data_IF_523843480111
#
_entry.id   IF_523843480111
#
_cell.length_a   1.000
_cell.length_b   1.000
_cell.length_c   1.000
_cell.angle_alpha   90.00
_cell.angle_beta   90.00
_cell.angle_gamma   90.00
#
_symmetry.space_group_name_H-M   'P 1'
#
loop_
_entity.id
_entity.type
_entity.pdbx_description
1 polymer ?
#
# COMPACT_ATOMS: atom_id res chain seq x y z
N UNK A 1 12.83 -14.10 -4.94
CA UNK A 1 12.53 -12.69 -5.27
C UNK A 1 11.94 -12.43 -3.65
N UNK A 2 12.47 -11.37 -3.66
CA UNK A 2 12.39 -10.44 -2.26
C UNK A 2 11.20 -10.04 -2.10
N UNK A 3 10.78 -10.02 -1.17
CA UNK A 3 9.42 -9.54 -0.22
C UNK A 3 8.96 -7.59 -1.05
N UNK A 4 10.16 -7.17 -1.12
CA UNK A 4 10.05 -5.72 -1.66
C UNK A 4 9.84 -5.90 -2.96
N UNK A 5 10.59 -6.47 -3.27
CA UNK A 5 10.08 -6.81 -5.05
C UNK A 5 8.81 -7.29 -5.28
N UNK A 6 8.51 -7.98 -4.87
CA UNK A 6 7.39 -8.65 -5.05
C UNK A 6 6.20 -7.71 -4.58
N UNK A 7 5.59 -6.52 -3.51
CA UNK A 7 5.44 -5.87 -3.33
C UNK A 7 5.29 -4.39 -4.46
N UNK A 8 6.35 -4.61 -4.78
CA UNK A 8 6.33 -3.37 -5.84
C UNK A 8 6.47 -3.65 -6.79
N UNK A 9 5.93 -4.73 -7.69
CA UNK A 9 5.70 -5.22 -8.59
C UNK A 9 4.20 -5.09 -8.79
N UNK A 10 3.98 -5.67 -7.79
CA UNK A 10 2.49 -5.36 -7.50
C UNK A 10 1.48 -3.87 -7.38
N UNK A 11 2.25 -3.00 -6.86
CA UNK A 11 2.01 -1.50 -6.57
C UNK A 11 2.12 -1.15 -8.26
N UNK A 12 3.27 -1.86 -8.95
CA UNK A 12 3.76 -0.63 -10.17
C UNK A 12 2.77 -1.58 -11.41
N UNK A 13 1.98 -2.81 -11.05
CA UNK A 13 1.39 -3.70 -12.41
C UNK A 13 -0.13 -2.66 -12.49
N UNK A 14 -0.82 -2.33 -11.00
CA UNK A 14 -1.81 -2.50 -10.55
C UNK A 14 -2.57 -0.41 -10.92
N UNK A 15 -3.74 0.05 -11.44
CA UNK A 15 -3.86 1.63 -10.93
C UNK A 15 -4.11 1.14 -9.56
N UNK A 16 -4.93 -0.13 -9.06
CA UNK A 16 -6.23 -0.05 -8.11
C UNK A 16 -5.56 -1.26 -7.72
N UNK A 17 -4.81 -1.20 -6.03
CA UNK A 17 -4.47 -2.13 -5.10
C UNK A 17 -4.92 -2.41 -3.98
N UNK A 18 -5.55 -3.64 -3.85
CA UNK A 18 -6.59 -3.58 -2.44
C UNK A 18 -5.52 -4.49 -1.89
N UNK A 19 -4.61 -4.67 -0.87
CA UNK A 19 -3.98 -5.20 0.32
C UNK A 19 -5.04 -5.28 1.37
N UNK A 20 -5.36 -6.89 1.75
CA UNK A 20 -5.78 -6.99 2.32
C UNK A 20 -5.77 -8.17 3.36
N UNK A 21 -6.85 -8.47 4.34
CA UNK A 21 -6.53 -9.53 5.52
C UNK A 21 -7.89 -10.36 5.12
N UNK A 22 -8.17 -11.44 5.36
CA UNK A 22 -9.14 -12.01 5.25
C UNK A 22 -10.34 -12.02 6.55
N UNK A 23 -9.90 -12.13 7.88
CA UNK A 23 -10.71 -11.85 8.84
C UNK A 23 -10.80 -10.66 9.05
N UNK A 24 -10.86 -9.44 8.40
CA UNK A 24 -10.76 -8.06 8.65
C UNK A 24 -12.00 -7.99 7.88
N UNK A 25 -13.69 -7.59 8.91
CA UNK A 25 -14.13 -6.88 8.02
C UNK A 25 -14.20 -5.75 7.49
N UNK A 26 -13.79 -4.88 7.55
CA UNK A 26 -12.86 -3.79 7.15
C UNK A 26 -12.88 -3.91 5.49
N UNK A 27 -11.84 -4.81 5.63
CA UNK A 27 -11.51 -5.58 4.31
C UNK A 27 -12.60 -5.87 3.23
N UNK A 28 -13.06 -6.80 3.86
CA UNK A 28 -14.02 -7.40 3.03
C UNK A 28 -15.64 -6.32 2.73
N UNK A 29 -15.55 -5.04 3.31
CA UNK A 29 -16.57 -3.93 3.04
C UNK A 29 -16.21 -3.17 1.85
N UNK A 30 -14.87 -2.89 2.10
CA UNK A 30 -13.75 -2.52 1.64
C UNK A 30 -13.70 -3.14 -0.66
N UNK A 31 -13.73 -4.40 -0.06
CA UNK A 31 -13.74 -5.30 -1.23
C UNK A 31 -14.63 -5.11 -1.97
N UNK A 32 -15.68 -5.38 -1.44
CA UNK A 32 -17.44 -5.14 -1.60
C UNK A 32 -18.04 -4.25 -2.51
N UNK A 33 -17.43 -2.77 -1.45
CA UNK A 33 -17.44 -1.93 -2.12
C UNK A 33 -16.93 -1.40 -3.73
N UNK A 34 -15.36 -1.66 -3.63
CA UNK A 34 -14.81 -1.83 -4.73
C UNK A 34 -14.88 -2.80 -6.25
N UNK A 35 -15.64 -3.96 -5.78
CA UNK A 35 -15.86 -4.87 -7.02
C UNK A 35 -17.26 -4.28 -7.88
N UNK A 36 -18.13 -3.59 -6.89
CA UNK A 36 -19.12 -2.86 -7.68
C UNK A 36 -18.96 -1.61 -8.43
N UNK A 37 -18.14 -0.82 -8.86
CA UNK A 37 -17.22 -0.34 -9.65
C UNK A 37 -16.90 -1.12 -10.93
N UNK A 38 -16.74 -2.30 -10.82
CA UNK A 38 -15.97 -3.29 -12.42
C UNK A 38 -15.04 -2.50 -12.76
N UNK A 39 -13.87 -2.25 -12.13
CA UNK A 39 -13.19 -1.73 -12.07
C UNK A 39 -12.16 -2.16 -13.65
N UNK A 40 -12.50 -3.35 -13.69
CA UNK A 40 -11.91 -4.42 -15.13
C UNK A 40 -12.44 -4.23 -16.09
N UNK A 41 -13.26 -3.69 -15.96
CA UNK A 41 -14.60 -3.83 -16.99
C UNK A 41 -13.63 -3.43 -18.56
N UNK A 42 -13.28 -2.23 -18.85
CA UNK A 42 -12.16 -1.42 -19.93
C UNK A 42 -11.03 -2.28 -19.99
N UNK A 43 -10.58 -2.40 -18.78
CA UNK A 43 -8.80 -2.63 -18.77
C UNK A 43 -8.52 -4.01 -17.79
N UNK A 44 -8.12 -4.87 -18.49
CA UNK A 44 -7.54 -6.55 -17.59
C UNK A 44 -6.72 -5.66 -16.71
N UNK A 45 -6.25 -6.42 -15.39
CA UNK A 45 -5.89 -5.86 -14.55
C UNK A 45 -5.55 -4.92 -14.21
N UNK A 46 -6.65 -3.90 -14.32
CA UNK A 46 -6.80 -2.55 -13.88
C UNK A 46 -6.57 -2.60 -12.26
N UNK A 47 -7.58 -3.42 -11.53
CA UNK A 47 -7.24 -3.96 -9.70
C UNK A 47 -7.37 -5.15 -9.56
N UNK A 48 -6.51 -5.53 -8.41
CA UNK A 48 -6.36 -6.56 -8.11
C UNK A 48 -6.34 -6.65 -6.10
N UNK A 49 -7.47 -7.62 -5.58
CA UNK A 49 -7.46 -7.74 -4.60
C UNK A 49 -6.09 -8.87 -3.61
N UNK A 50 -5.15 -8.10 -3.13
CA UNK A 50 -4.01 -9.03 -2.71
C UNK A 50 -4.03 -9.27 -1.46
N UNK A 51 -4.53 -10.80 -0.52
CA UNK A 51 -4.45 -10.90 0.38
C UNK A 51 -3.42 -11.69 0.99
N UNK A 52 -2.89 -11.03 2.12
CA UNK A 52 -1.58 -11.10 2.16
C UNK A 52 -1.52 -12.23 3.78
N UNK A 53 -2.93 -12.63 4.39
CA UNK A 53 -2.58 -13.37 5.38
C UNK A 53 -2.48 -14.98 5.25
N UNK A 54 -2.80 -15.27 3.96
CA UNK A 54 -2.06 -16.67 3.47
C UNK A 54 -0.71 -16.67 3.21
N UNK A 55 0.11 -15.62 3.18
CA UNK A 55 1.27 -15.78 3.04
C UNK A 55 2.14 -16.41 4.25
N UNK A 56 2.85 -16.60 3.87
CA UNK A 56 3.80 -17.31 4.85
C UNK A 56 5.37 -15.93 5.53
N UNK A 57 4.89 -14.93 4.42
CA UNK A 57 5.78 -14.00 4.51
C UNK A 57 5.15 -12.36 5.16
N UNK A 58 3.97 -12.88 5.22
CA UNK A 58 3.01 -11.77 5.69
C UNK A 58 3.35 -10.74 6.62
N UNK A 59 4.23 -11.09 7.66
CA UNK A 59 4.85 -10.16 9.20
C UNK A 59 5.82 -8.80 8.13
N UNK A 60 6.45 -9.98 6.96
CA UNK A 60 7.93 -8.77 6.72
C UNK A 60 7.15 -7.92 5.48
N UNK A 61 6.13 -8.22 4.89
CA UNK A 61 5.31 -7.33 3.96
C UNK A 61 4.14 -6.10 4.78
N UNK A 62 3.32 -6.32 5.73
CA UNK A 62 3.22 -5.71 6.88
C UNK A 62 4.64 -4.45 7.30
N UNK A 63 5.59 -5.22 7.60
CA UNK A 63 6.38 -4.15 8.36
C UNK A 63 6.81 -3.25 7.00
N UNK A 64 7.63 -4.21 5.76
CA UNK A 64 7.32 -3.29 4.63
C UNK A 64 6.52 -2.35 4.15
N UNK A 65 5.13 -2.46 4.07
CA UNK A 65 4.23 -1.19 3.96
C UNK A 65 3.88 -0.03 4.85
N UNK A 66 4.18 -0.56 6.30
CA UNK A 66 4.50 0.78 7.37
C UNK A 66 5.30 1.23 6.93
N UNK A 67 6.92 0.83 6.42
CA UNK A 67 8.04 1.68 6.10
C UNK A 67 7.62 2.16 5.32
N UNK A 68 7.25 2.14 3.60
CA UNK A 68 7.17 2.65 2.73
C UNK A 68 5.76 3.16 2.62
N UNK A 69 4.74 3.57 3.07
CA UNK A 69 3.50 4.05 3.27
C UNK A 69 3.75 5.22 4.02
N UNK A 70 3.38 4.50 5.44
CA UNK A 70 3.62 5.68 6.61
C UNK A 70 4.99 6.58 6.85
N UNK A 71 6.17 6.27 6.71
CA UNK A 71 7.12 6.71 7.31
C UNK A 71 7.61 7.99 5.95
N UNK A 72 7.48 7.70 4.93
CA UNK A 72 7.37 8.31 3.62
C UNK A 72 6.72 9.71 3.65
N UNK A 73 5.37 10.03 4.79
CA UNK A 73 4.40 10.81 4.30
C UNK A 73 4.95 11.46 6.17
N UNK A 74 5.49 10.97 6.67
CA UNK A 74 5.95 11.13 8.24
C UNK A 74 7.36 12.44 8.03
N UNK A 75 7.80 12.89 6.91
CA UNK A 75 9.06 13.46 6.78
C UNK A 75 8.41 14.81 7.22
N UNK A 76 8.46 15.16 8.42
CA UNK A 76 8.35 16.95 8.80
C UNK A 76 9.43 17.32 8.18
N UNK A 77 9.12 18.31 6.88
CA UNK A 77 10.07 19.43 6.60
C UNK A 77 10.02 19.84 7.73
N UNK A 78 11.94 19.58 8.71
CA UNK A 78 11.68 20.64 9.58
C UNK A 78 12.25 22.15 8.55
N UNK A 79 11.60 22.88 8.55
CA UNK A 79 11.59 24.26 7.44
C UNK A 79 12.64 24.95 8.51
N UNK A 80 13.86 24.40 8.72
CA UNK A 80 15.07 25.12 9.65
C UNK A 80 14.92 26.78 7.94
N UNK A 81 14.22 27.46 7.96
CA UNK A 81 14.14 28.34 7.50
C UNK A 81 14.20 29.72 8.61
N UNK A 82 15.26 30.20 8.83
CA UNK A 82 15.29 31.61 9.80
C UNK A 82 15.52 31.12 11.08
N UNK A 83 17.31 30.59 11.25
CA UNK A 83 18.01 31.41 12.00
C UNK A 83 19.26 31.65 11.87
N UNK A 84 19.20 33.27 11.16
CA UNK A 84 20.36 34.10 11.07
C UNK A 84 21.35 33.96 12.39
N UNK A 85 22.05 33.06 12.97
CA UNK A 85 23.03 33.32 13.74
C UNK A 85 23.93 33.97 13.24
N UNK A 86 23.91 35.63 13.45
CA UNK A 86 24.95 36.72 13.37
C UNK A 86 25.71 36.18 14.50
N UNK A 87 26.91 35.87 14.20
CA UNK A 87 27.85 36.05 15.21
C UNK A 87 28.48 36.98 16.20
#
# INVERSE_FOLDING_TARGET
MYVTEFIDSKIKQRRVLLISKQKSPVCQTIEGILRTYNLNKEQDNNFEVLCIDCRSDCATVETYLWHKLIYRNRQVIDDLSHASLTI
#
